data_IF_015454652659
#
_entry.id   IF_015454652659
#
_cell.length_a   1.000
_cell.length_b   1.000
_cell.length_c   1.000
_cell.angle_alpha   90.00
_cell.angle_beta   90.00
_cell.angle_gamma   90.00
#
_symmetry.space_group_name_H-M   'P 1'
#
loop_
_entity.id
_entity.type
_entity.pdbx_description
1 polymer ?
#
# COMPACT_ATOMS: atom_id res chain seq x y z
N UNK A 1 -69.72 -80.67 -24.45
CA UNK A 1 -68.75 -80.30 -25.29
C UNK A 1 -67.83 -79.76 -24.60
N UNK A 2 -66.53 -80.96 -24.55
CA UNK A 2 -65.63 -80.92 -25.22
C UNK A 2 -64.29 -79.68 -25.64
N UNK A 3 -63.64 -79.29 -25.01
CA UNK A 3 -62.14 -80.78 -24.91
C UNK A 3 -61.47 -80.11 -26.02
N UNK A 4 -59.88 -79.74 -26.37
CA UNK A 4 -58.75 -79.55 -26.57
C UNK A 4 -58.21 -78.34 -27.25
N UNK A 5 -56.89 -78.71 -26.41
CA UNK A 5 -55.71 -79.48 -26.44
C UNK A 5 -55.28 -79.49 -27.95
N UNK A 6 -54.38 -78.70 -28.04
CA UNK A 6 -52.67 -79.01 -29.32
C UNK A 6 -51.81 -78.02 -28.36
N UNK A 7 -50.75 -78.95 -27.77
CA UNK A 7 -49.63 -79.68 -28.06
C UNK A 7 -48.62 -78.76 -28.90
N UNK A 8 -47.81 -78.43 -28.50
CA UNK A 8 -46.05 -77.99 -28.79
C UNK A 8 -45.72 -78.92 -30.55
N UNK A 9 -45.08 -77.85 -30.78
CA UNK A 9 -44.49 -77.87 -32.08
C UNK A 9 -42.72 -77.13 -31.43
N UNK A 10 -42.00 -77.72 -30.79
CA UNK A 10 -40.63 -76.80 -30.37
C UNK A 10 -39.64 -77.01 -32.25
N UNK A 11 -39.47 -75.46 -32.64
CA UNK A 11 -39.02 -75.63 -33.35
C UNK A 11 -37.48 -76.04 -33.43
N UNK A 12 -36.56 -76.49 -34.12
CA UNK A 12 -35.22 -76.98 -33.77
C UNK A 12 -34.06 -75.11 -34.04
N UNK A 13 -34.11 -74.88 -31.93
CA UNK A 13 -32.96 -74.42 -32.27
C UNK A 13 -31.65 -74.58 -33.02
N UNK A 14 -31.32 -73.27 -33.82
CA UNK A 14 -30.22 -73.10 -35.02
C UNK A 14 -29.02 -73.06 -33.73
N UNK A 15 -27.95 -73.85 -34.10
CA UNK A 15 -26.82 -73.60 -33.03
C UNK A 15 -26.40 -71.52 -33.03
N UNK A 16 -26.18 -71.48 -31.71
CA UNK A 16 -25.89 -69.84 -31.67
C UNK A 16 -24.25 -69.78 -31.91
N UNK A 17 -23.88 -69.18 -32.80
CA UNK A 17 -23.06 -68.78 -33.75
C UNK A 17 -21.86 -68.70 -32.25
N UNK A 18 -20.84 -69.61 -32.64
CA UNK A 18 -19.84 -69.52 -31.57
C UNK A 18 -18.77 -68.38 -32.22
N UNK A 19 -19.02 -67.67 -33.17
CA UNK A 19 -17.91 -66.99 -33.19
C UNK A 19 -18.58 -65.08 -32.83
N UNK A 20 -19.26 -65.16 -32.35
CA UNK A 20 -20.33 -64.07 -31.84
C UNK A 20 -19.83 -63.75 -30.58
N UNK A 21 -19.63 -64.98 -29.55
CA UNK A 21 -19.08 -64.55 -28.39
C UNK A 21 -17.61 -64.27 -27.50
N UNK A 22 -16.60 -64.19 -28.55
CA UNK A 22 -15.50 -63.65 -28.52
C UNK A 22 -15.53 -62.09 -28.63
N UNK A 23 -16.47 -61.66 -29.37
CA UNK A 23 -16.53 -60.30 -29.53
C UNK A 23 -17.38 -59.83 -28.42
N UNK A 24 -18.40 -60.64 -27.77
CA UNK A 24 -19.24 -59.69 -26.89
C UNK A 24 -18.35 -60.06 -25.56
N UNK A 25 -17.42 -60.57 -25.43
CA UNK A 25 -16.45 -60.74 -24.57
C UNK A 25 -15.43 -59.45 -24.45
N UNK A 26 -15.05 -59.40 -25.36
CA UNK A 26 -14.01 -58.21 -25.91
C UNK A 26 -14.83 -56.85 -25.43
N UNK A 27 -16.05 -56.59 -25.70
CA UNK A 27 -16.66 -55.70 -25.60
C UNK A 27 -16.88 -54.95 -24.01
N UNK A 28 -17.46 -56.15 -23.59
CA UNK A 28 -17.86 -56.30 -21.82
C UNK A 28 -16.13 -55.56 -21.27
N UNK A 29 -15.06 -56.80 -21.85
CA UNK A 29 -13.47 -56.14 -21.33
C UNK A 29 -13.43 -54.64 -21.86
N UNK A 30 -13.49 -54.32 -22.55
CA UNK A 30 -13.60 -52.49 -23.16
C UNK A 30 -14.38 -51.68 -22.42
N UNK A 31 -15.69 -51.74 -21.83
CA UNK A 31 -17.03 -51.86 -21.27
C UNK A 31 -16.01 -51.53 -19.47
N UNK A 32 -15.76 -52.22 -19.10
CA UNK A 32 -15.44 -52.87 -17.98
C UNK A 32 -14.09 -51.70 -17.63
N UNK A 33 -13.07 -51.40 -18.61
CA UNK A 33 -11.77 -50.83 -18.94
C UNK A 33 -12.12 -49.32 -18.82
N UNK A 34 -13.38 -48.96 -19.39
CA UNK A 34 -13.76 -47.33 -19.53
C UNK A 34 -13.96 -46.99 -18.40
N UNK A 35 -15.07 -47.71 -17.44
CA UNK A 35 -15.58 -47.57 -16.44
C UNK A 35 -14.66 -47.55 -15.66
N UNK A 36 -13.70 -47.85 -15.44
CA UNK A 36 -12.61 -47.87 -14.31
C UNK A 36 -11.64 -46.40 -14.63
N UNK A 37 -11.40 -46.47 -15.84
CA UNK A 37 -10.95 -45.17 -16.22
C UNK A 37 -11.80 -43.84 -16.34
N UNK A 38 -13.21 -44.21 -16.17
CA UNK A 38 -14.37 -42.55 -16.02
C UNK A 38 -13.70 -42.97 -14.45
N UNK A 39 -14.02 -43.83 -13.71
CA UNK A 39 -13.97 -43.42 -12.16
C UNK A 39 -12.72 -42.97 -11.64
N UNK A 40 -11.46 -43.40 -12.24
CA UNK A 40 -10.23 -42.20 -12.13
C UNK A 40 -9.83 -41.11 -12.48
N UNK A 41 -10.74 -40.92 -13.35
CA UNK A 41 -11.03 -39.44 -14.14
C UNK A 41 -11.98 -38.50 -12.96
N UNK A 42 -12.83 -39.28 -12.63
CA UNK A 42 -14.29 -38.61 -11.25
C UNK A 42 -12.97 -38.26 -10.30
N UNK A 43 -12.45 -39.29 -9.79
CA UNK A 43 -11.77 -38.72 -8.49
C UNK A 43 -10.95 -37.73 -8.83
N UNK A 44 -9.96 -37.75 -9.64
CA UNK A 44 -9.04 -36.75 -10.48
C UNK A 44 -9.57 -35.59 -10.37
N UNK A 45 -11.05 -34.98 -11.17
CA UNK A 45 -11.30 -33.95 -10.78
C UNK A 45 -12.11 -33.56 -9.95
N UNK A 46 -12.69 -34.61 -9.02
CA UNK A 46 -12.58 -33.82 -7.23
C UNK A 46 -12.16 -33.54 -6.96
N UNK A 47 -10.88 -34.33 -6.82
CA UNK A 47 -9.42 -33.85 -5.83
C UNK A 47 -8.99 -32.92 -6.25
N UNK A 48 -8.81 -32.28 -8.09
CA UNK A 48 -9.22 -31.28 -8.11
C UNK A 48 -9.70 -29.75 -7.86
N UNK A 49 -11.00 -30.33 -7.93
CA UNK A 49 -12.18 -29.25 -7.51
C UNK A 49 -12.36 -28.83 -6.03
N UNK A 50 -11.30 -29.72 -5.59
CA UNK A 50 -11.35 -29.38 -4.19
C UNK A 50 -10.13 -28.83 -3.71
N UNK A 51 -9.26 -29.36 -4.65
CA UNK A 51 -7.86 -28.11 -4.52
C UNK A 51 -8.11 -26.94 -5.31
N UNK A 52 -9.47 -26.49 -6.07
CA UNK A 52 -9.29 -25.30 -6.70
C UNK A 52 -10.77 -24.40 -5.80
N UNK A 53 -11.60 -25.07 -4.72
CA UNK A 53 -12.24 -24.99 -3.77
C UNK A 53 -11.29 -24.38 -2.43
N UNK A 54 -10.17 -24.85 -2.31
CA UNK A 54 -9.08 -24.79 -1.47
C UNK A 54 -8.30 -23.20 -1.92
N UNK A 55 -8.06 -23.48 -3.50
CA UNK A 55 -7.57 -22.42 -3.97
C UNK A 55 -8.25 -21.23 -4.02
N UNK A 56 -9.38 -21.31 -4.46
CA UNK A 56 -10.71 -20.80 -4.06
C UNK A 56 -10.73 -19.35 -2.83
N UNK A 57 -11.04 -20.50 -1.91
CA UNK A 57 -10.76 -19.95 -0.41
C UNK A 57 -9.53 -19.58 -0.04
N UNK A 58 -8.50 -19.79 -0.96
CA UNK A 58 -6.45 -19.12 -0.34
C UNK A 58 -6.66 -18.42 -1.12
N UNK A 59 -7.19 -17.87 -2.64
CA UNK A 59 -7.05 -16.85 -3.33
C UNK A 59 -8.02 -15.39 -3.28
N UNK A 60 -9.40 -16.12 -2.77
CA UNK A 60 -10.65 -15.02 -2.84
C UNK A 60 -10.44 -15.16 -4.62
N UNK A 61 -12.04 -16.17 -5.26
CA UNK A 61 -12.62 -15.09 -6.83
C UNK A 61 -12.17 -13.59 -6.41
N UNK A 62 -10.98 -13.13 -7.10
CA UNK A 62 -10.58 -12.35 -7.24
C UNK A 62 -11.34 -10.65 -7.74
N UNK A 63 -12.33 -11.55 -8.24
CA UNK A 63 -13.34 -10.41 -8.32
C UNK A 63 -14.95 -10.05 -7.87
N UNK A 64 -14.84 -11.38 -6.67
CA UNK A 64 -15.85 -10.83 -5.31
C UNK A 64 -14.88 -10.31 -3.85
N UNK A 65 -13.64 -10.22 -4.05
CA UNK A 65 -13.17 -9.45 -3.06
C UNK A 65 -12.45 -8.23 -4.00
N UNK A 66 -13.13 -7.10 -4.48
CA UNK A 66 -12.51 -6.06 -5.38
C UNK A 66 -11.46 -5.39 -4.24
N UNK A 67 -10.47 -5.75 -4.75
CA UNK A 67 -9.36 -4.90 -4.07
C UNK A 67 -8.11 -3.72 -5.07
N UNK A 68 -7.98 -3.18 -4.69
CA UNK A 68 -6.70 -2.59 -5.33
C UNK A 68 -5.93 -3.28 -6.02
N UNK A 69 -5.58 -3.41 -7.21
CA UNK A 69 -4.77 -4.43 -7.76
C UNK A 69 -3.30 -4.07 -7.03
N UNK A 70 -2.37 -5.14 -6.76
CA UNK A 70 -1.08 -4.72 -6.23
C UNK A 70 -0.11 -4.48 -7.23
N UNK A 71 -0.49 -4.37 -8.36
CA UNK A 71 0.43 -3.52 -9.10
C UNK A 71 0.24 -2.11 -9.29
N UNK A 72 -1.10 -1.27 -8.95
CA UNK A 72 -1.59 0.08 -8.40
C UNK A 72 -1.08 0.74 -7.15
N UNK A 73 -0.77 0.05 -6.04
CA UNK A 73 -0.41 0.49 -5.10
C UNK A 73 0.81 1.37 -5.14
N UNK A 74 1.93 1.46 -5.97
CA UNK A 74 2.81 2.43 -5.97
C UNK A 74 2.16 3.84 -6.24
N UNK A 75 1.41 3.76 -7.60
CA UNK A 75 1.16 4.49 -8.10
C UNK A 75 -0.24 5.38 -6.97
N UNK A 76 -1.03 4.92 -6.48
CA UNK A 76 -1.99 5.20 -5.13
C UNK A 76 -1.15 5.94 -4.31
N UNK A 77 -0.55 5.33 -3.76
CA UNK A 77 0.73 6.05 -2.62
C UNK A 77 1.66 7.34 -3.27
N UNK A 78 1.78 7.11 -4.49
CA UNK A 78 2.45 8.25 -4.98
C UNK A 78 1.14 9.12 -5.13
N UNK A 79 -0.17 9.39 -5.87
CA UNK A 79 -1.02 9.88 -6.10
C UNK A 79 -1.45 10.88 -4.08
N UNK A 80 -1.38 10.01 -3.31
CA UNK A 80 -1.76 10.65 -2.15
C UNK A 80 -0.06 12.02 -1.72
N UNK A 81 1.08 11.16 -2.33
CA UNK A 81 2.19 12.47 -2.25
C UNK A 81 2.13 13.70 -2.35
N UNK A 82 1.22 13.60 -4.65
CA UNK A 82 1.52 14.66 -5.10
C UNK A 82 0.11 15.72 -4.29
N UNK A 83 -1.04 15.09 -4.18
CA UNK A 83 -1.68 15.84 -3.36
C UNK A 83 -1.22 16.82 -1.90
N UNK A 84 -1.09 15.52 -0.91
CA UNK A 84 -0.37 16.54 0.24
C UNK A 84 0.49 17.77 -0.35
N UNK A 85 1.70 17.49 -1.40
CA UNK A 85 2.54 18.48 -2.01
C UNK A 85 1.74 19.95 -2.36
N UNK A 86 0.59 19.64 -2.94
CA UNK A 86 -0.16 20.48 -3.60
C UNK A 86 -0.86 21.26 -2.16
N UNK A 87 -1.47 20.89 -1.26
CA UNK A 87 -2.05 21.18 -0.04
C UNK A 87 -1.17 21.66 0.82
N UNK A 88 0.29 21.54 1.16
CA UNK A 88 1.73 22.05 1.38
C UNK A 88 1.92 23.47 0.85
N UNK A 89 1.56 23.45 -0.65
CA UNK A 89 2.25 24.53 -1.43
C UNK A 89 1.13 26.05 -0.80
N UNK A 90 -0.05 25.67 -1.21
CA UNK A 90 -1.08 26.82 -0.53
C UNK A 90 -1.35 26.99 1.00
N UNK A 91 -1.14 26.02 1.64
CA UNK A 91 -1.43 26.08 3.55
C UNK A 91 0.00 26.53 4.26
N UNK A 92 1.51 26.17 3.37
CA UNK A 92 2.48 26.31 4.02
C UNK A 92 3.37 27.63 3.63
N UNK A 93 4.49 28.08 4.33
CA UNK A 93 5.26 29.37 4.27
C UNK A 93 5.23 28.79 2.94
N UNK A 94 5.86 30.30 2.39
CA UNK A 94 6.10 30.07 0.85
C UNK A 94 8.20 29.89 0.92
N UNK A 95 8.71 30.28 1.52
CA UNK A 95 10.38 30.68 1.48
C UNK A 95 11.04 29.54 2.77
N UNK A 96 11.92 28.95 2.41
CA UNK A 96 12.54 28.64 3.55
C UNK A 96 12.83 29.79 4.78
N UNK A 97 13.28 30.96 4.08
CA UNK A 97 13.50 32.13 5.29
C UNK A 97 12.38 32.52 6.40
N UNK A 98 11.04 32.14 5.86
CA UNK A 98 9.75 31.67 7.05
C UNK A 98 9.54 31.56 7.55
N UNK A 99 10.37 29.75 7.89
CA UNK A 99 10.90 29.31 9.09
C UNK A 99 11.96 29.80 9.50
N UNK A 100 12.52 30.76 9.63
CA UNK A 100 13.31 31.61 11.03
C UNK A 100 12.45 32.02 11.66
N UNK A 101 11.11 32.34 11.40
CA UNK A 101 10.06 32.94 12.90
C UNK A 101 10.02 31.78 13.19
N UNK A 102 10.32 30.59 13.66
CA UNK A 102 10.49 29.22 14.69
C UNK A 102 11.50 29.52 15.60
N UNK A 103 11.00 28.76 16.82
CA UNK A 103 12.00 29.12 17.82
C UNK A 103 12.68 27.87 17.83
N UNK A 104 13.84 27.87 18.28
CA UNK A 104 15.05 26.80 18.51
C UNK A 104 14.03 25.40 19.05
N UNK A 105 13.39 25.16 19.72
CA UNK A 105 12.36 24.23 20.34
C UNK A 105 11.68 23.80 19.46
N UNK A 106 10.49 24.63 18.69
CA UNK A 106 9.88 24.39 17.61
C UNK A 106 10.61 23.39 16.47
N UNK A 107 11.54 24.18 15.55
CA UNK A 107 12.74 23.38 14.98
C UNK A 107 12.93 22.24 15.12
N UNK A 108 13.78 22.00 16.61
CA UNK A 108 13.73 20.40 17.08
C UNK A 108 12.81 19.53 17.60
N UNK A 109 11.55 20.14 17.59
CA UNK A 109 10.09 19.27 17.77
C UNK A 109 9.95 18.76 16.09
N UNK A 110 9.78 19.49 15.44
CA UNK A 110 9.66 19.48 13.72
C UNK A 110 11.04 17.89 13.47
N UNK A 111 11.41 18.10 13.55
CA UNK A 111 12.51 17.29 13.11
C UNK A 111 12.40 15.83 13.83
N UNK A 112 12.06 15.83 15.43
CA UNK A 112 11.61 15.14 16.43
C UNK A 112 10.61 13.80 15.39
N UNK A 113 9.71 14.58 15.03
CA UNK A 113 8.44 14.11 14.61
C UNK A 113 8.76 13.82 13.25
N UNK A 114 10.12 14.02 12.23
CA UNK A 114 10.47 13.52 11.19
C UNK A 114 11.76 12.73 11.19
N UNK A 115 11.64 12.05 12.11
CA UNK A 115 12.78 10.83 12.67
C UNK A 115 12.68 9.79 11.97
N UNK A 116 13.73 9.47 11.00
CA UNK A 116 14.20 8.59 9.97
C UNK A 116 13.61 9.48 8.93
N UNK A 117 13.55 10.64 8.48
CA UNK A 117 13.07 11.27 7.32
C UNK A 117 13.84 12.17 6.79
N UNK A 118 15.17 12.67 7.74
CA UNK A 118 16.60 13.42 7.25
C UNK A 118 17.75 12.29 7.99
N UNK A 119 18.98 12.58 7.64
CA UNK A 119 20.07 12.35 8.03
C UNK A 119 20.04 12.61 9.41
N UNK A 120 20.61 11.05 10.40
CA UNK A 120 20.83 11.00 11.75
C UNK A 120 22.12 11.59 12.47
N UNK A 121 21.62 12.88 13.01
CA UNK A 121 22.82 13.45 13.84
C UNK A 121 22.94 14.90 13.84
N UNK A 122 22.10 15.37 12.43
CA UNK A 122 22.29 16.64 11.95
C UNK A 122 20.83 17.57 12.65
N UNK A 123 21.31 18.47 13.24
CA UNK A 123 20.83 19.42 14.00
C UNK A 123 19.97 20.71 12.97
N UNK A 124 18.89 21.37 12.59
CA UNK A 124 18.30 22.34 12.13
C UNK A 124 18.77 23.12 10.92
N UNK A 125 19.98 24.04 11.72
CA UNK A 125 20.73 24.74 10.81
C UNK A 125 21.61 24.21 10.00
N UNK A 126 22.27 22.88 10.60
CA UNK A 126 23.52 22.66 9.67
C UNK A 126 22.53 21.31 8.53
N UNK A 127 21.55 20.80 8.56
CA UNK A 127 20.79 20.54 7.71
C UNK A 127 20.63 21.84 6.68
N UNK A 128 19.83 22.43 7.18
CA UNK A 128 19.52 23.66 6.22
C UNK A 128 20.75 24.47 5.12
N UNK A 129 22.38 24.41 6.12
CA UNK A 129 22.91 25.03 5.55
C UNK A 129 23.98 24.06 4.17
N UNK A 130 23.36 22.55 4.08
CA UNK A 130 23.68 21.68 3.40
C UNK A 130 22.73 21.69 2.37
N UNK A 131 21.44 22.17 2.42
CA UNK A 131 20.48 22.23 0.53
C UNK A 131 21.04 23.44 0.07
N UNK A 132 20.64 23.13 -0.95
CA UNK A 132 20.83 24.12 -2.29
C UNK A 132 20.24 25.02 -2.70
N UNK A 133 20.29 26.39 -2.98
CA UNK A 133 19.30 27.09 -2.05
C UNK A 133 18.07 26.71 -2.81
N UNK A 134 17.61 26.49 -3.89
CA UNK A 134 16.40 25.85 -4.53
C UNK A 134 16.05 24.43 -3.57
N UNK A 135 16.37 23.55 -2.71
CA UNK A 135 16.18 22.82 -1.76
C UNK A 135 15.60 23.86 -0.56
N UNK A 136 16.65 24.45 0.01
CA UNK A 136 15.66 25.52 0.94
C UNK A 136 14.39 26.25 0.86
N UNK A 137 14.33 27.12 -0.64
CA UNK A 137 12.78 27.74 -0.96
C UNK A 137 12.06 26.28 -1.01
N UNK A 138 11.91 24.85 -1.34
CA UNK A 138 11.20 24.26 -1.10
C UNK A 138 10.80 23.41 0.28
N UNK A 139 12.05 23.90 1.36
CA UNK A 139 11.97 23.04 2.24
C UNK A 139 10.50 22.93 3.34
N UNK A 140 9.31 24.18 3.54
CA UNK A 140 8.60 24.32 4.34
C UNK A 140 7.63 23.51 3.65
N UNK A 141 7.59 23.07 2.35
CA UNK A 141 6.60 22.41 2.09
C UNK A 141 6.81 20.77 2.12
N UNK A 142 8.20 20.21 1.87
CA UNK A 142 8.33 18.70 2.09
C UNK A 142 8.32 18.53 3.81
N UNK A 143 8.40 19.42 4.79
CA UNK A 143 8.01 19.57 5.78
C UNK A 143 6.55 19.35 6.09
N UNK A 144 5.94 19.86 5.73
CA UNK A 144 4.18 19.67 5.88
C UNK A 144 3.87 18.44 5.29
N UNK A 145 4.65 17.96 4.10
CA UNK A 145 4.33 16.82 3.42
C UNK A 145 4.64 15.60 4.10
N UNK A 146 6.20 15.63 4.27
CA UNK A 146 6.47 14.65 5.33
C UNK A 146 6.00 14.36 6.13
N UNK A 147 5.22 15.35 7.34
CA UNK A 147 4.73 15.54 8.61
C UNK A 147 2.87 14.43 8.29
N UNK A 148 2.44 14.67 7.21
CA UNK A 148 1.12 14.56 6.95
C UNK A 148 1.79 13.04 6.81
N UNK A 149 2.12 12.64 5.47
CA UNK A 149 2.48 11.66 5.03
C UNK A 149 3.26 10.14 6.52
N UNK A 150 3.86 10.78 7.00
CA UNK A 150 4.56 9.70 8.36
C UNK A 150 3.77 9.43 9.29
N UNK A 151 2.48 10.45 9.60
CA UNK A 151 1.29 10.28 10.41
C UNK A 151 0.71 9.08 10.10
N UNK A 152 0.04 8.82 8.88
CA UNK A 152 -0.35 8.32 8.09
C UNK A 152 0.06 6.91 8.06
N UNK A 153 1.21 7.45 7.63
CA UNK A 153 2.17 5.52 7.68
C UNK A 153 1.97 4.85 8.74
N UNK A 154 2.30 5.44 9.83
CA UNK A 154 2.52 4.84 10.83
C UNK A 154 0.53 4.57 11.33
N UNK A 155 -0.26 5.06 10.93
CA UNK A 155 -1.32 4.75 11.57
C UNK A 155 -2.17 3.51 10.81
N UNK A 156 -2.02 3.70 9.66
CA UNK A 156 -2.53 3.01 9.02
C UNK A 156 -2.12 1.62 8.32
N UNK A 157 -0.87 2.00 7.74
CA UNK A 157 -0.05 0.97 7.19
C UNK A 157 0.62 -0.23 8.43
N UNK A 158 1.37 0.58 9.25
CA UNK A 158 1.88 -0.62 10.45
C UNK A 158 0.96 -1.35 11.46
N UNK A 159 -0.16 -1.26 11.77
CA UNK A 159 -0.89 -2.16 12.08
C UNK A 159 -2.33 -2.20 11.21
N UNK A 160 -2.22 -3.35 10.41
CA UNK A 160 -3.64 -3.55 9.63
C UNK A 160 -4.57 -3.98 10.50
N UNK A 161 -4.55 -3.91 11.73
CA UNK A 161 -6.43 -4.25 12.02
C UNK A 161 -6.79 -2.96 13.28
N UNK A 162 -5.81 -1.67 12.96
CA UNK A 162 -6.21 -0.50 13.37
C UNK A 162 -7.82 0.04 13.29
N UNK A 163 -8.63 -0.37 12.39
CA UNK A 163 -10.22 -0.17 12.38
C UNK A 163 -10.86 -0.91 13.25
N UNK A 164 -10.51 -2.11 14.07
CA UNK A 164 -11.26 -2.97 14.20
C UNK A 164 -11.73 -2.23 16.17
N UNK A 165 -13.25 -3.04 15.49
CA UNK A 165 -13.79 -2.33 17.53
C UNK A 165 -13.33 -3.08 18.82
N UNK A 166 -12.85 -2.36 19.77
CA UNK A 166 -12.64 -2.77 21.21
C UNK A 166 -13.90 -2.53 22.18
N UNK A 167 -14.49 -3.74 22.41
CA UNK A 167 -15.42 -3.90 23.26
C UNK A 167 -14.51 -3.53 24.86
N UNK A 168 -13.78 -3.73 25.28
CA UNK A 168 -13.06 -3.21 26.17
C UNK A 168 -13.03 -1.96 26.88
N UNK A 169 -14.21 -1.64 27.75
CA UNK A 169 -13.81 -0.49 28.33
C UNK A 169 -13.46 -0.66 30.04
N UNK A 170 -12.15 -0.82 29.71
CA UNK A 170 -11.22 -1.75 30.97
C UNK A 170 -10.15 -0.48 30.84
N UNK A 171 -9.30 0.59 31.93
CA UNK A 171 -8.23 1.34 31.66
C UNK A 171 -6.79 0.28 31.94
N UNK A 172 -7.14 -0.92 31.77
CA UNK A 172 -5.90 -1.71 31.95
C UNK A 172 -5.88 -2.82 30.55
N UNK A 173 -6.76 -2.97 30.17
CA UNK A 173 -6.36 -3.87 28.33
C UNK A 173 -5.90 -3.32 27.77
N UNK A 174 -5.12 -4.03 26.96
CA UNK A 174 -4.24 -3.73 25.63
C UNK A 174 -5.52 -3.60 24.46
N UNK A 175 -5.46 -2.78 23.99
CA UNK A 175 -6.64 -2.52 22.63
C UNK A 175 -6.71 -4.16 21.82
N UNK A 176 -7.67 -4.49 21.20
CA UNK A 176 -8.18 -5.61 20.45
C UNK A 176 -6.69 -5.48 19.20
N UNK A 177 -6.74 -4.17 18.46
CA UNK A 177 -5.98 -3.96 17.14
C UNK A 177 -4.39 -4.33 17.68
N UNK A 178 -4.49 -4.08 19.06
CA UNK A 178 -2.88 -3.81 19.48
C UNK A 178 -2.32 -5.80 20.03
N UNK A 179 -3.89 -6.05 20.45
CA UNK A 179 -3.24 -7.90 20.60
C UNK A 179 -3.31 -8.17 19.17
N UNK A 180 -3.95 -8.19 18.42
CA UNK A 180 -3.73 -8.79 16.95
C UNK A 180 -2.65 -8.36 15.95
N UNK A 181 -2.47 -7.04 16.27
CA UNK A 181 -0.90 -6.43 15.76
C UNK A 181 -0.07 -7.82 16.16
N UNK A 182 0.17 -7.63 17.14
CA UNK A 182 1.43 -8.46 18.38
C UNK A 182 0.87 -9.99 18.14
N UNK A 183 -0.35 -10.50 18.28
CA UNK A 183 -0.32 -12.10 17.56
C UNK A 183 0.19 -12.25 15.97
N UNK A 184 -0.14 -11.02 14.76
CA UNK A 184 0.09 -11.13 13.23
C UNK A 184 1.65 -11.09 14.02
N UNK A 185 2.74 -10.14 14.47
CA UNK A 185 3.64 -10.17 14.08
C UNK A 185 4.30 -11.83 14.88
N UNK A 186 3.72 -12.31 15.80
CA UNK A 186 4.73 -13.30 16.34
C UNK A 186 4.47 -14.37 15.07
N UNK A 187 3.13 -14.47 14.47
CA UNK A 187 2.62 -15.30 13.42
C UNK A 187 3.84 -15.26 12.01
N UNK A 188 4.04 -14.08 11.72
CA UNK A 188 5.55 -13.93 10.91
C UNK A 188 6.45 -13.98 11.03
N UNK A 189 6.84 -14.46 12.42
CA UNK A 189 8.17 -15.30 12.83
C UNK A 189 8.03 -16.74 12.29
N UNK A 190 6.73 -17.44 12.34
CA UNK A 190 6.80 -18.65 12.49
C UNK A 190 6.89 -19.24 10.94
N UNK A 191 5.82 -18.69 10.31
CA UNK A 191 5.35 -18.68 9.19
C UNK A 191 4.90 -17.56 8.01
N UNK A 192 5.96 -16.49 7.53
CA UNK A 192 5.39 -15.44 7.02
C UNK A 192 4.07 -15.78 5.67
N UNK A 193 4.22 -17.25 5.10
CA UNK A 193 2.92 -17.15 4.36
C UNK A 193 1.58 -17.48 4.84
N UNK A 194 1.55 -17.73 6.43
CA UNK A 194 0.35 -18.45 7.06
C UNK A 194 0.22 -16.75 7.71
N UNK A 195 1.09 -16.29 8.48
CA UNK A 195 0.67 -14.73 8.69
C UNK A 195 0.27 -13.87 7.87
N UNK A 196 0.89 -13.85 6.42
CA UNK A 196 0.01 -13.05 5.83
C UNK A 196 -1.16 -13.62 5.27
N UNK A 197 -1.68 -14.85 5.05
CA UNK A 197 -3.01 -15.27 5.05
C UNK A 197 -3.96 -15.18 5.93
N UNK A 198 -3.44 -15.30 7.55
CA UNK A 198 -4.22 -14.90 8.14
C UNK A 198 -4.65 -13.43 8.23
N UNK A 199 -3.76 -13.00 8.31
CA UNK A 199 -4.02 -11.33 8.22
C UNK A 199 -5.24 -10.71 6.97
N UNK A 200 -5.05 -11.62 6.10
CA UNK A 200 -5.70 -11.06 4.89
C UNK A 200 -6.86 -11.58 5.19
N UNK A 201 -7.29 -12.82 5.88
CA UNK A 201 -8.51 -13.65 5.91
C UNK A 201 -9.27 -13.11 7.60
N UNK A 202 -8.88 -12.80 8.03
CA UNK A 202 -9.04 -11.44 9.07
C UNK A 202 -9.72 -10.13 8.79
N UNK A 203 -8.55 -9.78 7.94
CA UNK A 203 -9.35 -8.46 7.20
C UNK A 203 -10.18 -8.32 5.88
N UNK A 204 -10.49 -9.41 5.33
CA UNK A 204 -12.16 -9.60 4.71
C UNK A 204 -13.01 -9.78 5.37
N UNK A 205 -13.26 -11.29 6.45
CA UNK A 205 -14.01 -11.29 7.24
C UNK A 205 -14.72 -10.03 7.73
N UNK A 206 -13.73 -9.13 8.33
CA UNK A 206 -13.90 -7.82 9.56
C UNK A 206 -14.57 -6.91 8.43
N UNK A 207 -14.36 -6.49 7.17
CA UNK A 207 -14.49 -5.59 6.20
C UNK A 207 -15.61 -5.61 5.10
N UNK A 208 -16.07 -7.33 5.22
CA UNK A 208 -17.01 -7.71 4.41
C UNK A 208 -18.12 -6.67 3.68
N UNK A 209 -18.53 -6.46 2.75
CA UNK A 209 -19.94 -6.01 1.87
C UNK A 209 -20.71 -6.96 1.50
N UNK A 210 -22.19 -6.36 0.95
CA UNK A 210 -22.71 -7.09 0.33
C UNK A 210 -22.23 -7.32 -1.14
N UNK A 211 -21.27 -6.91 -1.53
CA UNK A 211 -20.41 -7.93 -2.87
C UNK A 211 -19.69 -9.31 -2.69
N UNK A 212 -19.06 -8.96 -1.20
CA UNK A 212 -18.68 -10.41 -0.89
C UNK A 212 -19.38 -11.38 -0.13
N UNK A 213 -20.64 -10.92 0.96
CA UNK A 213 -21.44 -11.59 1.75
C UNK A 213 -22.72 -11.18 2.01
N UNK A 214 -23.51 -12.06 1.94
CA UNK A 214 -24.99 -11.67 2.76
C UNK A 214 -25.18 -10.96 4.13
N UNK A 215 -24.02 -11.33 5.38
CA UNK A 215 -23.87 -10.56 6.18
C UNK A 215 -22.83 -9.49 6.38
N UNK A 216 -23.21 -8.69 5.87
CA UNK A 216 -22.50 -7.01 5.85
C UNK A 216 -22.24 -6.47 7.28
N UNK A 217 -23.29 -6.83 7.93
CA UNK A 217 -23.03 -5.81 9.26
C UNK A 217 -22.15 -5.75 10.03
N UNK A 218 -21.21 -6.58 10.39
CA UNK A 218 -19.65 -6.16 11.08
C UNK A 218 -18.91 -5.27 9.82
N UNK A 219 -19.04 -5.81 8.69
CA UNK A 219 -17.59 -5.34 8.15
C UNK A 219 -18.20 -3.97 7.97
N UNK A 220 -19.51 -3.23 7.56
CA UNK A 220 -20.12 -2.19 7.47
C UNK A 220 -20.04 -1.43 9.07
N UNK A 221 -20.13 -1.53 10.11
CA UNK A 221 -19.82 -1.31 11.38
C UNK A 221 -18.13 -1.27 11.61
N UNK A 222 -17.09 -1.93 10.86
CA UNK A 222 -15.73 -1.64 10.99
C UNK A 222 -14.99 -0.22 9.93
N UNK A 223 -15.99 -0.57 9.18
CA UNK A 223 -15.37 0.21 7.73
C UNK A 223 -16.11 1.88 8.34
N UNK A 224 -17.07 1.86 9.42
CA UNK A 224 -17.77 3.06 9.43
C UNK A 224 -16.88 3.85 10.58
N UNK A 225 -16.46 2.40 11.82
CA UNK A 225 -15.18 2.89 12.48
C UNK A 225 -14.09 3.54 12.30
N UNK A 226 -13.46 2.82 10.84
CA UNK A 226 -12.42 2.95 10.31
C UNK A 226 -12.21 4.67 9.71
N UNK A 227 -13.40 4.91 9.35
CA UNK A 227 -13.78 6.02 9.04
C UNK A 227 -13.61 7.18 9.98
N UNK A 228 -14.37 7.21 10.98
CA UNK A 228 -14.48 8.13 11.80
C UNK A 228 -13.30 8.19 12.40
N UNK A 229 -12.73 7.21 12.54
CA UNK A 229 -10.81 7.12 13.11
C UNK A 229 -10.05 7.85 12.04
N UNK A 230 -10.30 7.67 10.94
CA UNK A 230 -9.81 8.52 10.02
C UNK A 230 -9.63 10.32 10.20
N UNK A 231 -11.07 10.67 10.54
CA UNK A 231 -11.32 11.68 10.99
C UNK A 231 -10.96 12.32 11.94
N UNK A 232 -11.12 11.77 13.01
CA UNK A 232 -10.30 11.87 14.38
C UNK A 232 -8.99 12.48 13.92
N UNK A 233 -8.18 11.65 13.36
CA UNK A 233 -6.83 11.62 13.58
C UNK A 233 -6.41 12.82 12.84
N UNK A 234 -7.39 13.28 11.26
CA UNK A 234 -6.72 14.73 10.54
C UNK A 234 -6.95 15.38 11.10
N UNK A 235 -8.26 15.79 12.25
CA UNK A 235 -8.90 16.49 13.42
C UNK A 235 -7.11 16.46 14.05
N UNK A 236 -6.76 15.83 14.55
CA UNK A 236 -5.28 15.55 15.71
C UNK A 236 -4.13 16.16 15.03
N UNK A 237 -3.74 15.73 13.67
CA UNK A 237 -2.75 16.38 13.07
C UNK A 237 -2.97 18.25 12.91
N UNK A 238 -4.39 18.31 12.58
CA UNK A 238 -4.64 19.74 12.70
C UNK A 238 -4.04 20.19 13.82
N UNK A 239 -4.68 19.77 14.82
CA UNK A 239 -4.54 20.34 16.20
C UNK A 239 -3.24 20.56 16.82
N UNK A 240 -2.45 19.17 15.54
CA UNK A 240 -0.80 19.53 17.14
C UNK A 240 -0.03 20.62 16.40
N UNK A 241 0.53 21.00 17.66
CA UNK A 241 0.80 22.54 17.60
C UNK A 241 2.50 22.43 17.18
N UNK A 242 3.34 21.18 16.69
CA UNK A 242 4.42 20.92 15.97
C UNK A 242 3.92 21.37 14.42
N UNK A 243 2.80 20.63 14.28
CA UNK A 243 2.07 20.87 12.98
C UNK A 243 2.17 22.29 12.45
N UNK A 244 1.24 22.97 13.26
CA UNK A 244 0.59 24.37 13.00
C UNK A 244 1.86 25.50 12.78
N UNK A 245 2.79 24.89 13.54
CA UNK A 245 3.78 26.12 13.47
C UNK A 245 4.16 25.94 12.19
N UNK A 246 3.88 25.15 11.13
CA UNK A 246 4.56 25.19 9.71
C UNK A 246 3.62 25.65 8.66
N UNK A 247 2.43 26.17 9.17
CA UNK A 247 1.06 26.12 8.49
C UNK A 247 1.06 27.97 8.38
N UNK A 248 1.13 28.63 7.72
CA UNK A 248 0.63 30.05 7.61
C UNK A 248 -0.70 30.45 8.35
N UNK A 249 -0.44 31.37 9.04
CA UNK A 249 -1.74 32.32 9.62
C UNK A 249 -2.53 32.36 8.35
N UNK A 250 -3.89 31.93 8.70
CA UNK A 250 -5.31 31.93 7.70
C UNK A 250 -6.47 31.98 8.31
N UNK A 251 -7.31 32.77 7.69
CA UNK A 251 -8.70 32.88 7.95
C UNK A 251 -9.20 31.95 8.38
N UNK A 252 -10.49 31.53 8.90
CA UNK A 252 -11.52 30.74 9.51
C UNK A 252 -11.95 29.78 8.05
N UNK A 253 -11.90 30.24 7.37
CA UNK A 253 -12.68 29.71 5.84
C UNK A 253 -11.35 28.86 5.54
N UNK A 254 -9.97 28.96 5.43
CA UNK A 254 -8.81 28.45 4.88
C UNK A 254 -8.66 27.03 6.20
N UNK A 255 -9.08 27.63 7.48
CA UNK A 255 -8.68 26.33 8.25
C UNK A 255 -10.06 25.48 8.07
N UNK A 256 -11.13 25.44 7.82
CA UNK A 256 -12.34 24.49 7.40
C UNK A 256 -12.12 23.90 6.12
N UNK A 257 -11.70 24.61 5.08
CA UNK A 257 -11.31 23.90 3.59
C UNK A 257 -10.00 23.37 3.95
N UNK A 258 -9.10 23.38 5.31
CA UNK A 258 -7.64 22.40 5.41
C UNK A 258 -8.10 21.07 5.88
N UNK A 259 -9.25 21.30 6.85
CA UNK A 259 -9.36 20.25 7.73
C UNK A 259 -10.36 19.33 6.48
N UNK A 260 -11.61 19.90 5.89
CA UNK A 260 -11.93 19.13 4.34
C UNK A 260 -11.17 18.41 4.18
N UNK A 261 -10.10 18.87 3.52
CA UNK A 261 -8.90 18.36 2.44
C UNK A 261 -8.23 17.06 3.19
N UNK A 262 -7.30 17.58 4.19
CA UNK A 262 -6.51 16.50 5.06
C UNK A 262 -7.25 15.45 5.72
N UNK A 263 -8.75 15.68 5.98
CA UNK A 263 -9.70 14.97 6.50
C UNK A 263 -10.01 13.31 5.15
N UNK A 264 -10.25 13.94 4.03
CA UNK A 264 -10.27 13.64 2.68
C UNK A 264 -9.27 12.57 2.14
N UNK A 265 -8.10 12.85 2.62
CA UNK A 265 -6.64 12.23 2.97
C UNK A 265 -6.46 10.95 3.80
N UNK A 266 -6.83 11.36 5.03
CA UNK A 266 -6.83 10.14 5.45
C UNK A 266 -7.85 9.04 5.74
N UNK A 267 -9.62 9.60 4.96
CA UNK A 267 -10.25 8.77 4.30
C UNK A 267 -10.02 7.88 3.85
N UNK A 268 -9.81 8.15 2.77
CA UNK A 268 -8.78 7.50 1.05
C UNK A 268 -7.60 6.74 1.92
N UNK A 269 -6.61 6.91 2.65
CA UNK A 269 -5.58 6.28 3.05
C UNK A 269 -6.29 5.35 4.07
N UNK A 270 -7.02 5.14 4.93
CA UNK A 270 -7.70 4.33 5.52
C UNK A 270 -8.56 3.31 4.32
N UNK A 271 -8.81 3.37 3.57
CA UNK A 271 -9.58 2.98 2.49
C UNK A 271 -8.60 2.29 1.85
N UNK A 272 -7.70 2.88 1.47
CA UNK A 272 -6.32 2.04 0.91
C UNK A 272 -6.03 0.50 1.65
N UNK A 273 -5.80 1.27 2.76
CA UNK A 273 -4.85 0.57 3.67
C UNK A 273 -5.76 -0.85 3.97
N UNK A 274 -7.08 -0.20 3.97
CA UNK A 274 -8.06 -1.89 4.18
C UNK A 274 -7.65 -2.71 3.00
N UNK A 275 -7.89 -2.30 1.81
CA UNK A 275 -7.21 -2.95 0.32
C UNK A 275 -6.58 -3.51 0.45
N UNK A 276 -5.19 -2.75 0.77
CA UNK A 276 -4.25 -3.56 0.47
C UNK A 276 -3.96 -5.10 1.21
N UNK A 277 -4.83 -4.91 2.62
CA UNK A 277 -5.25 -5.86 3.60
C UNK A 277 -6.04 -7.47 3.20
N UNK A 278 -6.35 -6.86 2.30
CA UNK A 278 -7.39 -7.80 1.41
C UNK A 278 -6.47 -8.59 0.81
N UNK A 279 -5.16 -8.42 0.37
CA UNK A 279 -3.95 -9.01 -0.21
C UNK A 279 -3.47 -10.10 0.49
N UNK A 280 -2.59 -11.05 -0.08
CA UNK A 280 -1.63 -11.93 0.60
C UNK A 280 -0.60 -10.91 0.60
N UNK A 281 -0.58 -9.64 -0.06
CA UNK A 281 0.89 -9.15 -0.09
C UNK A 281 0.65 -8.09 0.94
N UNK A 282 1.63 -7.12 1.49
CA UNK A 282 1.87 -5.87 2.65
C UNK A 282 2.76 -5.14 2.09
N UNK A 283 2.60 -3.78 2.05
CA UNK A 283 3.37 -2.45 1.81
C UNK A 283 4.21 -2.57 3.11
N UNK A 284 5.66 -2.51 2.82
CA UNK A 284 6.64 -2.26 3.86
C UNK A 284 7.07 -1.16 3.52
N UNK A 285 7.56 0.29 4.38
CA UNK A 285 8.48 1.16 4.31
C UNK A 285 9.59 1.66 4.56
N UNK A 286 10.42 1.56 3.58
CA UNK A 286 12.28 1.75 4.33
C UNK A 286 11.77 3.35 4.07
N UNK A 287 12.62 4.20 5.59
CA UNK A 287 12.88 4.77 5.79
C UNK A 287 14.64 4.90 5.59
N UNK A 288 15.02 6.34 6.17
CA UNK A 288 17.08 6.47 5.96
C UNK A 288 17.70 5.46 6.81
N UNK A 289 17.15 5.15 7.92
CA UNK A 289 17.57 4.01 8.82
C UNK A 289 17.96 2.86 8.36
N UNK A 290 17.26 2.72 7.39
CA UNK A 290 17.38 1.28 6.54
C UNK A 290 18.12 1.23 5.01
N UNK A 291 18.12 2.33 4.64
CA UNK A 291 18.97 2.96 3.51
C UNK A 291 20.57 3.26 3.87
N UNK A 292 21.45 2.39 4.22
CA UNK A 292 22.82 2.36 4.24
C UNK A 292 23.14 1.69 2.61
N UNK A 293 24.10 2.24 2.31
CA UNK A 293 24.85 3.77 2.43
C UNK A 293 23.90 5.03 1.92
N UNK A 294 24.48 6.23 2.68
CA UNK A 294 23.41 7.24 2.07
C UNK A 294 23.89 8.11 0.85
N UNK A 295 24.26 7.31 0.26
CA UNK A 295 25.06 8.13 -1.01
C UNK A 295 23.63 7.95 -2.32
N UNK A 296 23.87 8.94 -2.60
CA UNK A 296 23.11 8.65 -3.87
C UNK A 296 23.99 8.27 -5.28
N UNK A 297 23.21 7.79 -6.09
CA UNK A 297 23.44 6.91 -7.26
C UNK A 297 22.28 7.06 -7.89
N UNK A 298 22.54 7.78 -9.28
CA UNK A 298 21.09 8.00 -10.41
C UNK A 298 20.95 6.74 -10.94
N UNK A 299 21.28 5.59 -10.88
CA UNK A 299 21.26 4.32 -11.25
C UNK A 299 20.83 3.29 -10.37
N UNK A 300 20.51 3.43 -8.97
CA UNK A 300 19.58 3.23 -7.72
C UNK A 300 18.66 2.33 -8.17
N UNK A 301 17.81 1.47 -8.28
CA UNK A 301 16.64 0.65 -7.76
C UNK A 301 16.10 1.27 -6.88
N UNK A 302 16.60 2.07 -5.69
CA UNK A 302 15.91 2.48 -4.44
C UNK A 302 15.10 4.13 -4.71
N UNK A 303 16.24 4.72 -4.86
CA UNK A 303 16.62 5.87 -4.95
C UNK A 303 15.93 6.82 -6.37
N UNK A 304 15.75 7.72 -5.94
CA UNK A 304 15.78 8.82 -7.20
C UNK A 304 15.15 10.25 -6.33
N UNK A 305 16.17 11.38 -7.02
CA UNK A 305 16.39 12.78 -7.50
C UNK A 305 15.16 13.56 -6.76
N UNK A 306 15.08 14.20 -5.78
CA UNK A 306 13.65 14.71 -5.87
C UNK A 306 13.58 16.32 -6.70
N UNK A 307 12.85 16.21 -6.75
CA UNK A 307 12.38 17.75 -8.11
C UNK A 307 13.39 18.94 -7.62
N UNK A 308 13.73 19.09 -6.36
CA UNK A 308 13.98 20.48 -5.78
C UNK A 308 15.47 20.87 -6.14
N UNK A 309 15.97 19.72 -6.22
CA UNK A 309 17.75 19.14 -6.00
C UNK A 309 17.90 19.05 -7.25
N UNK A 310 17.03 18.92 -8.79
CA UNK A 310 16.95 18.52 -10.09
C UNK A 310 16.83 20.74 -10.66
N UNK A 311 16.82 21.32 -10.12
CA UNK A 311 16.32 22.80 -10.40
C UNK A 311 17.55 23.99 -10.55
N UNK A 312 18.74 23.27 -9.89
CA UNK A 312 20.00 23.97 -9.70
C UNK A 312 20.07 23.59 -11.42
N UNK A 313 19.58 22.88 -12.08
CA UNK A 313 20.38 22.98 -13.30
C UNK A 313 19.77 23.99 -14.56
N UNK A 314 20.14 25.29 -14.16
CA UNK A 314 19.74 26.43 -14.84
C UNK A 314 20.72 26.47 -16.02
N UNK A 315 22.09 25.37 -16.03
CA UNK A 315 23.17 25.55 -17.13
C UNK A 315 23.37 24.67 -17.83
N UNK A 316 22.62 24.11 -18.98
CA UNK A 316 22.69 22.92 -20.09
C UNK A 316 23.09 21.59 -19.65
N UNK A 317 21.48 20.77 -19.70
CA UNK A 317 21.55 19.43 -19.90
C UNK A 317 22.15 18.58 -19.28
N UNK A 318 22.29 18.48 -17.59
CA UNK A 318 23.40 18.25 -17.02
C UNK A 318 22.60 16.66 -17.00
N UNK A 319 22.87 15.63 -17.11
CA UNK A 319 22.53 14.05 -16.62
C UNK A 319 22.42 13.94 -15.29
N UNK A 320 21.46 13.37 -14.38
CA UNK A 320 20.92 13.01 -13.16
C UNK A 320 22.40 12.48 -12.46
N UNK A 321 23.48 11.86 -13.64
CA UNK A 321 24.97 11.52 -12.94
C UNK A 321 25.96 12.49 -11.80
N UNK A 322 25.69 13.98 -12.49
CA UNK A 322 26.78 14.81 -11.56
C UNK A 322 26.32 14.86 -10.87
N UNK A 323 25.07 14.59 -9.63
CA UNK A 323 25.21 14.55 -8.36
C UNK A 323 25.29 12.89 -7.55
N UNK A 324 25.96 12.00 -8.64
CA UNK A 324 26.42 11.15 -7.88
C UNK A 324 27.55 10.87 -6.63
N UNK A 325 27.40 10.42 -5.88
CA UNK A 325 28.18 10.08 -4.53
C UNK A 325 27.96 11.24 -3.97
N UNK A 326 27.10 11.85 -4.08
CA UNK A 326 26.68 13.06 -3.36
C UNK A 326 26.01 12.59 -2.01
N UNK A 327 26.03 12.79 -0.62
CA UNK A 327 25.39 12.17 0.70
C UNK A 327 24.22 12.71 0.51
N UNK A 328 23.17 11.57 1.14
CA UNK A 328 21.44 11.84 1.02
C UNK A 328 21.47 12.27 2.78
N UNK A 329 20.54 13.75 2.45
CA UNK A 329 20.38 14.57 3.47
C UNK A 329 19.02 13.99 4.17
N UNK A 330 17.89 14.16 3.02
CA UNK A 330 16.51 14.09 3.85
C UNK A 330 15.84 12.73 2.76
N UNK A 331 14.66 11.85 3.00
CA UNK A 331 13.61 12.08 2.04
C UNK A 331 12.23 12.91 2.03
N UNK A 332 11.89 12.62 1.08
CA UNK A 332 10.35 13.12 0.76
C UNK A 332 9.79 12.08 0.89
N UNK A 333 9.56 10.37 0.08
CA UNK A 333 9.32 9.60 0.85
C UNK A 333 9.73 8.61 1.03
N UNK A 334 9.81 7.30 1.69
CA UNK A 334 10.50 6.34 1.99
C UNK A 334 10.51 5.44 1.10
N UNK A 335 11.43 4.54 0.59
CA UNK A 335 11.21 3.49 -0.17
C UNK A 335 10.04 2.34 0.18
N UNK A 336 9.29 2.18 -0.79
CA UNK A 336 8.10 1.35 -0.84
C UNK A 336 8.22 0.42 -1.28
N UNK A 337 8.06 -1.10 -0.75
CA UNK A 337 8.35 -2.60 -0.87
C UNK A 337 6.75 -2.99 -1.20
N UNK A 338 6.21 -4.17 -1.88
CA UNK A 338 5.38 -5.26 -1.91
C UNK A 338 5.90 -6.11 -1.30
N UNK A 339 5.64 -6.84 -0.17
CA UNK A 339 6.49 -7.83 0.57
C UNK A 339 5.21 -8.85 0.83
N UNK A 340 5.99 -10.25 1.24
CA UNK A 340 4.93 -11.52 1.52
C UNK A 340 4.05 -12.00 0.29
N UNK A 341 3.13 -12.75 0.69
CA UNK A 341 2.64 -13.27 -0.60
C UNK A 341 1.92 -14.73 0.18
N UNK A 342 1.01 -15.13 -0.28
CA UNK A 342 0.85 -16.40 -0.16
C UNK A 342 0.80 -17.87 -0.67
N UNK A 343 0.88 -17.54 -2.06
CA UNK A 343 1.88 -19.01 -2.94
C UNK A 343 2.93 -18.19 -3.20
N UNK A 344 3.49 -17.45 -3.52
CA UNK A 344 4.78 -17.05 -3.85
C UNK A 344 5.38 -15.73 -2.78
N UNK A 345 6.38 -15.82 -2.29
CA UNK A 345 7.14 -14.61 -1.34
C UNK A 345 7.71 -13.84 -2.29
N UNK A 346 7.63 -12.55 -2.41
CA UNK A 346 8.10 -11.11 -3.13
C UNK A 346 8.53 -10.19 -2.69
N UNK A 347 9.45 -9.67 -2.66
CA UNK A 347 10.00 -8.74 -2.09
C UNK A 347 10.50 -7.43 -2.74
N UNK A 348 9.61 -6.92 -3.39
CA UNK A 348 10.28 -5.96 -4.74
C UNK A 348 9.57 -4.45 -4.43
N UNK A 349 10.61 -3.71 -5.11
CA UNK A 349 10.47 -1.87 -5.18
C UNK A 349 8.99 -1.93 -5.85
N UNK A 350 8.39 -0.96 -5.52
CA UNK A 350 7.13 -0.67 -6.12
C UNK A 350 6.63 1.08 -5.89
N UNK A 351 7.70 1.39 -5.57
CA UNK A 351 7.72 3.17 -5.43
C UNK A 351 9.49 3.60 -4.53
N UNK A 352 10.14 4.15 -5.96
CA UNK A 352 11.57 4.67 -5.17
C UNK A 352 11.14 5.72 -3.81
N UNK A 353 12.44 5.56 -3.21
CA UNK A 353 12.21 7.19 -2.24
C UNK A 353 12.84 8.23 -3.11
N UNK A 354 11.96 9.52 -2.78
CA UNK A 354 12.74 10.66 -3.43
C UNK A 354 13.40 11.18 -2.25
N UNK A 355 14.96 11.66 -2.97
CA UNK A 355 16.05 12.43 -1.94
C UNK A 355 16.18 13.34 -2.39
N UNK A 356 16.47 14.18 -1.03
CA UNK A 356 17.16 15.30 -0.94
C UNK A 356 18.81 15.27 -0.89
N UNK A 357 19.82 15.91 -1.95
CA UNK A 357 21.25 15.48 -1.70
C UNK A 357 21.88 16.59 -1.44
N UNK A 358 23.02 16.84 -0.65
CA UNK A 358 23.99 17.88 -0.34
C UNK A 358 24.15 18.86 -1.83
N UNK A 359 23.38 20.22 -1.10
CA UNK A 359 23.75 21.09 -2.36
C UNK A 359 25.35 21.67 -2.67
N UNK A 360 25.35 22.17 -3.85
CA UNK A 360 26.57 22.56 -4.07
C UNK A 360 26.62 23.72 -3.10
N UNK A 361 27.99 24.20 -2.77
CA UNK A 361 28.79 25.21 -2.04
C UNK A 361 28.79 26.20 -3.08
N UNK A 362 29.31 26.03 -4.39
CA UNK A 362 29.64 26.97 -5.17
C UNK A 362 28.87 27.85 -6.00
N UNK A 363 27.01 27.56 -5.50
CA UNK A 363 26.36 28.95 -6.15
C UNK A 363 25.91 29.39 -5.12
N UNK A 364 26.51 30.91 -5.14
CA UNK A 364 26.11 31.68 -3.98
C UNK A 364 24.93 32.43 -4.73
N UNK A 365 23.74 32.84 -3.71
CA UNK A 365 23.01 33.65 -3.95
C UNK A 365 22.98 34.62 -4.99
N UNK A 366 21.85 34.38 -6.38
CA UNK A 366 22.15 35.24 -7.24
C UNK A 366 20.89 35.48 -7.19
N UNK A 367 20.28 35.98 -6.24
CA UNK A 367 19.34 37.25 -5.85
C UNK A 367 19.59 38.87 -5.57
N UNK A 368 21.21 38.70 -5.75
CA UNK A 368 21.56 40.48 -5.72
C UNK A 368 21.33 40.90 -7.04
N UNK A 369 21.20 40.52 -7.99
CA UNK A 369 21.18 41.43 -9.36
C UNK A 369 20.01 41.19 -10.07
N UNK A 370 18.48 41.64 -9.55
CA UNK A 370 17.71 42.40 -10.01
C UNK A 370 17.35 43.42 -9.98
N UNK A 371 18.15 44.16 -10.67
CA UNK A 371 17.86 46.05 -11.18
C UNK A 371 16.77 46.28 -11.28
N UNK A 372 16.05 46.75 -11.36
CA UNK A 372 14.93 46.99 -11.80
C UNK A 372 14.68 47.96 -13.11
N UNK A 373 14.15 47.16 -13.89
CA UNK A 373 14.10 47.53 -15.45
C UNK A 373 13.40 48.78 -15.01
N UNK A 374 13.87 50.14 -15.42
CA UNK A 374 13.27 51.46 -15.28
C UNK A 374 12.38 51.47 -16.52
N UNK A 375 11.00 51.45 -16.67
CA UNK A 375 10.42 51.13 -17.72
C UNK A 375 9.81 52.83 -17.94
N UNK A 376 10.37 53.76 -18.61
CA UNK A 376 10.04 55.21 -19.17
C UNK A 376 10.59 54.95 -20.44
N UNK A 377 9.44 55.64 -21.24
CA UNK A 377 9.43 55.35 -22.87
C UNK A 377 8.87 54.37 -23.75
N UNK A 378 7.66 54.64 -24.01
CA UNK A 378 6.98 55.84 -24.92
C UNK A 378 6.29 54.96 -25.73
N UNK A 379 4.93 55.95 -25.90
CA UNK A 379 3.79 55.97 -26.95
C UNK A 379 2.84 54.60 -26.89
#
# INVERSE_FOLDING_TARGET
MASSKKEDKAEPSAPLDASARPELDEKDELIRTLKSKLCRCEEWIKGKEEVFEEIDIRLGTFMAWIATDPSAWGKRLQGFWSAFRQTARGDGYESGADLDCLSREQKQLVLAKLDGYYKPGLEWDELVSRLSPNARSLLPRWLITAMIFKDMADRFWTNPFWYLEDEQDGPTSTSLPAQLQSLHQEFMKVDVRQGCLWRRTTTRLSAALKRQTDYTEFGEKNRARGQELARKWASELLADKTFQCLLKPGERRDAEYRLYEITGFYQEAASLAIDISFHGYYVEFQDLRALQPLVYHHKSDKLSLCGACRADRTSGGGREDGLDGREVLMIERPVMYRAGGTLELRHEVIGKAYVWVEGDPTDPDKDEQAQPVDSTEGF
#
